data_IF_985829610091
#
_entry.id   IF_985829610091
#
_cell.length_a   1.000
_cell.length_b   1.000
_cell.length_c   1.000
_cell.angle_alpha   90.00
_cell.angle_beta   90.00
_cell.angle_gamma   90.00
#
_symmetry.space_group_name_H-M   'P 1'
#
loop_
_entity.id
_entity.type
_entity.pdbx_description
1 polymer ?
#
# COMPACT_ATOMS: atom_id res chain seq x y z
N UNK A 1 -8.52 -15.18 28.44
CA UNK A 1 -7.16 -14.22 27.33
C UNK A 1 -6.29 -14.36 28.25
N UNK A 2 -4.83 -14.67 28.03
CA UNK A 2 -3.58 -14.16 28.35
C UNK A 2 -3.42 -12.71 28.65
N UNK A 3 -3.03 -12.59 30.38
CA UNK A 3 -2.54 -11.40 30.29
C UNK A 3 -2.08 -10.24 29.58
N UNK A 4 -0.70 -10.41 29.10
CA UNK A 4 0.20 -9.78 28.29
C UNK A 4 -0.86 -9.51 26.87
N UNK A 5 -1.32 -10.59 26.40
CA UNK A 5 -2.25 -9.69 25.32
C UNK A 5 -3.50 -9.05 25.72
N UNK A 6 -4.07 -9.34 26.81
CA UNK A 6 -5.27 -8.40 27.57
C UNK A 6 -4.72 -7.11 27.70
N UNK A 7 -3.47 -7.05 28.19
CA UNK A 7 -3.17 -5.30 28.76
C UNK A 7 -2.79 -5.04 27.27
N UNK A 8 -1.66 -5.58 26.15
CA UNK A 8 -1.42 -5.18 24.69
C UNK A 8 -2.64 -4.54 24.06
N UNK A 9 -3.66 -5.41 23.80
CA UNK A 9 -5.03 -5.02 23.38
C UNK A 9 -5.97 -3.63 24.42
N UNK A 10 -5.65 -3.66 25.79
CA UNK A 10 -6.19 -2.41 26.49
C UNK A 10 -5.07 -1.22 25.74
N UNK A 11 -3.58 -1.53 26.20
CA UNK A 11 -2.92 0.35 25.33
C UNK A 11 -3.25 0.46 24.14
N UNK A 12 -3.57 -0.37 23.05
CA UNK A 12 -4.04 0.12 21.75
C UNK A 12 -5.21 0.80 21.32
N UNK A 13 -6.20 -0.10 22.34
CA UNK A 13 -7.90 1.03 22.70
C UNK A 13 -7.65 2.57 23.25
N UNK A 14 -6.25 2.80 24.34
CA UNK A 14 -6.24 3.70 24.91
C UNK A 14 -5.55 4.42 24.04
N UNK A 15 -4.46 4.09 23.31
CA UNK A 15 -3.47 4.85 22.53
C UNK A 15 -3.75 4.34 21.26
N UNK A 16 -4.54 5.67 20.57
CA UNK A 16 -5.54 5.27 19.49
C UNK A 16 -4.56 6.32 18.36
N UNK A 17 -3.62 6.03 18.05
CA UNK A 17 -2.45 7.13 17.13
C UNK A 17 -2.62 6.51 15.92
N UNK A 18 -2.55 6.97 15.00
CA UNK A 18 -2.52 6.90 13.53
C UNK A 18 -4.14 6.46 12.90
N UNK A 19 -3.96 6.76 12.35
CA UNK A 19 -5.42 6.12 11.31
C UNK A 19 -5.70 4.31 11.88
N UNK A 20 -6.89 4.37 11.45
CA UNK A 20 -7.93 3.39 11.97
C UNK A 20 -7.28 2.02 11.37
N UNK A 21 -6.86 1.88 10.20
CA UNK A 21 -6.46 0.44 9.96
C UNK A 21 -4.63 0.47 10.45
N UNK A 22 -4.12 1.44 10.93
CA UNK A 22 -3.19 1.39 11.62
C UNK A 22 -3.04 0.96 13.08
N UNK A 23 -4.05 1.47 13.63
CA UNK A 23 -4.23 0.59 15.35
C UNK A 23 -4.78 -0.98 15.09
N UNK A 24 -5.98 -0.76 13.82
CA UNK A 24 -5.86 -2.36 14.01
C UNK A 24 -5.01 -3.18 13.54
N UNK A 25 -3.86 -2.93 12.86
CA UNK A 25 -3.06 -4.15 11.84
C UNK A 25 -1.66 -3.79 13.44
N UNK A 26 -1.16 -3.08 14.32
CA UNK A 26 -0.88 -2.61 15.49
C UNK A 26 -1.86 -3.95 16.44
N UNK A 27 -2.91 -3.29 16.69
CA UNK A 27 -3.71 -4.58 18.11
C UNK A 27 -3.01 -6.34 17.12
N UNK A 28 -3.25 -6.59 16.11
CA UNK A 28 -3.26 -7.63 15.46
C UNK A 28 -1.66 -8.53 15.55
N UNK A 29 -0.68 -7.36 15.21
CA UNK A 29 0.86 -7.42 15.36
C UNK A 29 1.08 -7.79 16.55
N UNK A 30 0.71 -7.44 17.94
CA UNK A 30 0.96 -7.23 18.96
C UNK A 30 0.56 -8.72 19.73
N UNK A 31 -0.67 -8.65 19.72
CA UNK A 31 -1.54 -9.89 20.03
C UNK A 31 -0.48 -11.28 19.12
N UNK A 32 -0.33 -10.97 18.22
CA UNK A 32 0.19 -12.32 17.40
C UNK A 32 2.07 -12.40 18.35
N UNK A 33 2.83 -10.98 18.58
CA UNK A 33 4.10 -11.39 19.52
C UNK A 33 3.33 -11.89 20.71
N UNK A 34 2.43 -11.54 21.16
CA UNK A 34 2.41 -12.10 23.10
C UNK A 34 1.95 -13.63 22.51
N UNK A 35 1.01 -14.13 22.00
CA UNK A 35 0.89 -15.68 21.68
C UNK A 35 2.68 -16.21 21.08
N UNK A 36 3.35 -15.68 20.58
CA UNK A 36 4.71 -16.11 20.37
C UNK A 36 5.68 -16.19 21.78
N UNK A 37 5.52 -14.98 22.14
CA UNK A 37 6.01 -15.34 23.33
C UNK A 37 6.09 -15.97 24.53
N UNK A 38 4.74 -16.40 24.56
CA UNK A 38 4.08 -17.25 24.96
C UNK A 38 4.57 -18.60 25.05
N UNK A 39 4.56 -19.13 23.67
CA UNK A 39 4.62 -20.09 22.70
C UNK A 39 6.84 -20.27 23.33
N UNK A 40 7.31 -19.40 23.15
CA UNK A 40 8.67 -19.83 23.23
C UNK A 40 8.97 -19.27 24.54
N UNK A 41 8.07 -20.10 25.80
CA UNK A 41 7.55 -20.51 27.32
C UNK A 41 7.85 -19.24 27.97
N UNK A 42 7.73 -17.81 27.43
CA UNK A 42 7.78 -16.66 28.39
C UNK A 42 6.11 -16.44 29.06
N UNK A 43 6.00 -17.65 29.48
CA UNK A 43 4.50 -17.24 30.40
C UNK A 43 4.10 -16.59 31.68
N UNK A 44 2.70 -16.29 31.78
CA UNK A 44 3.25 -15.24 32.97
C UNK A 44 3.30 -13.52 32.60
N UNK A 45 4.08 -13.01 31.64
CA UNK A 45 4.26 -12.02 30.94
C UNK A 45 3.22 -10.57 31.44
N UNK A 46 3.27 -9.53 31.79
CA UNK A 46 2.53 -8.80 31.73
C UNK A 46 3.26 -7.59 30.68
N UNK A 47 2.12 -6.64 30.06
CA UNK A 47 2.87 -5.66 29.46
C UNK A 47 4.33 -4.70 29.78
N UNK A 48 4.59 -4.57 30.85
CA UNK A 48 5.76 -4.29 31.55
C UNK A 48 6.85 -4.87 31.92
N UNK A 49 6.13 -6.35 31.54
CA UNK A 49 7.36 -7.35 31.53
C UNK A 49 8.86 -7.35 31.18
N UNK A 50 8.66 -6.35 29.46
CA UNK A 50 9.33 -6.38 28.22
C UNK A 50 10.94 -6.21 28.45
N UNK A 51 11.83 -6.99 28.19
CA UNK A 51 13.40 -7.42 28.28
C UNK A 51 14.33 -7.71 27.03
N UNK A 52 15.40 -7.12 27.17
CA UNK A 52 15.88 -7.31 25.68
C UNK A 52 15.53 -8.91 25.40
N UNK A 53 15.88 -9.72 26.30
CA UNK A 53 15.88 -11.13 25.79
C UNK A 53 14.84 -11.95 25.71
N UNK A 54 13.51 -11.24 25.50
CA UNK A 54 12.13 -11.38 24.61
C UNK A 54 12.60 -10.86 23.34
N UNK A 55 13.18 -9.59 23.38
CA UNK A 55 13.21 -9.27 21.49
C UNK A 55 14.19 -10.34 20.75
N UNK A 56 15.59 -10.76 20.99
CA UNK A 56 16.41 -11.79 21.07
C UNK A 56 15.33 -13.19 21.01
N UNK A 57 14.67 -13.58 21.86
CA UNK A 57 14.20 -14.64 21.43
C UNK A 57 13.05 -14.41 20.04
N UNK A 58 12.06 -13.42 20.21
CA UNK A 58 11.38 -12.93 19.09
C UNK A 58 12.31 -13.16 17.73
N UNK A 59 12.97 -12.44 17.49
CA UNK A 59 14.49 -12.53 16.61
C UNK A 59 14.88 -13.94 16.01
N UNK A 60 15.17 -14.43 16.98
CA UNK A 60 15.64 -15.73 16.40
C UNK A 60 14.45 -17.12 16.17
N UNK A 61 13.40 -16.64 16.45
CA UNK A 61 12.62 -17.38 15.84
C UNK A 61 11.68 -16.52 14.64
N UNK A 62 11.86 -15.47 14.23
CA UNK A 62 11.58 -14.86 13.00
C UNK A 62 12.51 -15.61 12.35
N UNK A 63 14.21 -15.74 12.25
CA UNK A 63 15.02 -15.77 11.41
C UNK A 63 14.67 -16.73 10.88
N UNK A 64 14.73 -18.58 11.94
CA UNK A 64 14.48 -19.45 11.78
C UNK A 64 13.05 -19.75 10.35
N UNK A 65 11.89 -18.94 11.02
CA UNK A 65 10.93 -18.90 10.05
C UNK A 65 11.50 -18.40 8.92
N UNK A 66 12.22 -17.50 8.26
CA UNK A 66 12.93 -17.18 7.26
C UNK A 66 11.93 -16.07 6.55
N UNK A 67 11.40 -15.17 7.58
CA UNK A 67 10.67 -14.03 7.79
C UNK A 67 11.33 -12.26 6.64
N UNK A 68 10.44 -12.38 5.94
CA UNK A 68 11.38 -11.26 5.04
C UNK A 68 11.68 -9.94 5.95
N UNK A 69 12.62 -8.83 5.48
CA UNK A 69 12.79 -8.00 6.30
C UNK A 69 11.49 -7.36 6.29
N UNK A 70 11.22 -6.79 5.42
CA UNK A 70 9.76 -6.11 5.87
C UNK A 70 8.88 -6.41 6.93
N UNK A 71 8.53 -8.07 6.83
CA UNK A 71 8.02 -8.70 8.32
C UNK A 71 8.49 -8.23 9.59
N UNK A 72 9.25 -8.19 9.54
CA UNK A 72 10.42 -8.29 10.66
C UNK A 72 10.48 -6.67 11.36
N UNK A 73 11.06 -5.71 10.09
CA UNK A 73 10.65 -4.16 10.39
C UNK A 73 9.89 -4.18 10.85
N UNK A 74 8.37 -4.58 10.47
CA UNK A 74 7.27 -3.79 10.93
C UNK A 74 6.73 -4.08 11.89
N UNK A 75 7.06 -5.69 12.36
CA UNK A 75 7.03 -6.74 14.00
C UNK A 75 7.68 -5.66 15.17
N UNK A 76 9.63 -5.08 14.46
CA UNK A 76 10.08 -4.77 15.38
C UNK A 76 9.31 -2.73 15.54
N UNK A 77 9.06 -2.34 14.64
CA UNK A 77 8.33 -0.95 15.03
C UNK A 77 7.21 -1.14 15.68
N UNK A 78 6.42 -2.06 16.19
CA UNK A 78 5.12 -2.66 17.10
C UNK A 78 6.09 -2.85 18.49
N UNK A 79 7.09 -3.41 18.26
CA UNK A 79 7.65 -3.49 19.77
C UNK A 79 8.13 -2.19 20.47
N UNK A 80 8.40 -1.69 19.20
CA UNK A 80 8.94 -0.46 19.73
C UNK A 80 8.15 0.83 20.45
N UNK A 81 6.71 0.53 19.46
CA UNK A 81 5.44 1.11 20.13
C UNK A 81 5.17 0.95 21.75
N UNK A 82 5.38 -0.41 21.61
CA UNK A 82 4.70 -0.85 22.90
C UNK A 82 6.08 -0.98 24.21
N UNK A 83 6.92 -0.75 23.52
CA UNK A 83 8.08 -0.16 24.47
C UNK A 83 7.91 1.08 25.03
N UNK A 84 7.65 2.07 24.67
CA UNK A 84 7.48 3.27 24.30
C UNK A 84 6.39 4.11 25.19
N UNK A 85 5.02 2.66 25.22
CA UNK A 85 3.96 2.79 25.85
C UNK A 85 4.25 2.54 27.30
N UNK A 86 5.05 1.65 27.86
CA UNK A 86 4.94 1.35 29.36
C UNK A 86 6.39 1.58 29.89
N UNK A 87 7.08 2.81 29.26
CA UNK A 87 7.86 3.43 29.31
C UNK A 87 9.60 3.09 29.83
N UNK A 88 9.47 2.02 28.75
CA UNK A 88 10.72 0.68 28.60
C UNK A 88 11.66 0.84 27.28
N UNK A 89 11.65 2.32 26.79
CA UNK A 89 12.01 2.72 25.64
C UNK A 89 13.94 2.19 25.75
N UNK A 90 14.46 2.07 26.34
CA UNK A 90 15.88 1.57 26.72
C UNK A 90 15.84 0.00 26.30
N UNK A 91 14.88 -1.07 26.72
CA UNK A 91 14.69 -2.36 26.43
C UNK A 91 14.83 -2.79 24.86
N UNK A 92 14.60 -1.73 23.78
CA UNK A 92 14.59 -1.80 22.63
C UNK A 92 15.23 -1.17 22.08
N UNK A 93 16.56 -1.58 20.99
CA UNK A 93 17.65 -0.81 20.37
C UNK A 93 16.89 0.74 19.35
N UNK A 94 17.20 1.29 18.96
CA UNK A 94 16.58 2.40 18.18
C UNK A 94 16.43 1.99 16.58
N UNK A 95 17.81 1.10 16.15
CA UNK A 95 18.00 1.00 15.10
C UNK A 95 17.91 -0.65 14.89
N UNK A 96 17.72 -0.97 13.56
CA UNK A 96 17.59 -2.24 12.92
C UNK A 96 18.57 -2.51 12.75
N UNK A 97 19.77 -2.12 12.35
CA UNK A 97 21.40 -2.65 12.28
C UNK A 97 21.85 -3.29 13.61
N UNK A 98 21.52 -2.54 14.73
CA UNK A 98 22.19 -3.10 16.17
C UNK A 98 21.44 -4.89 16.38
N UNK A 99 20.53 -5.09 15.33
CA UNK A 99 20.07 -6.75 15.37
C UNK A 99 20.23 -7.64 14.22
N UNK A 100 20.68 -6.64 13.29
CA UNK A 100 21.42 -7.42 12.26
C UNK A 100 20.59 -7.12 11.44
N UNK A 101 19.23 -6.75 11.30
CA UNK A 101 18.06 -6.62 10.11
C UNK A 101 18.65 -5.65 9.21
N UNK A 102 18.89 -5.84 7.88
CA UNK A 102 19.47 -5.80 6.96
C UNK A 102 18.23 -4.20 6.39
N UNK A 103 18.07 -3.47 5.16
CA UNK A 103 17.64 -2.74 4.73
C UNK A 103 16.99 -3.01 4.02
N UNK A 104 15.35 -2.62 3.75
CA UNK A 104 15.16 -2.79 2.65
C UNK A 104 15.15 -2.98 1.29
N UNK A 105 14.78 -3.89 0.49
CA UNK A 105 15.35 -3.44 -1.49
C UNK A 105 13.59 -2.88 -1.70
N UNK A 106 13.79 -1.71 -2.29
CA UNK A 106 12.75 -0.92 -2.95
C UNK A 106 12.42 -0.63 -4.38
N UNK A 107 13.65 -1.10 -4.87
CA UNK A 107 13.98 -1.23 -6.29
C UNK A 107 14.69 -2.20 -6.89
N UNK A 108 13.81 -3.15 -7.70
CA UNK A 108 14.27 -4.50 -7.88
C UNK A 108 14.76 -4.66 -9.30
N UNK A 109 14.26 -3.68 -10.15
CA UNK A 109 14.54 -3.34 -11.92
C UNK A 109 13.11 -4.58 -12.33
N UNK A 110 12.42 -5.31 -11.31
CA UNK A 110 11.83 -6.37 -11.65
C UNK A 110 10.15 -5.59 -11.92
N UNK A 111 9.24 -6.33 -12.95
CA UNK A 111 8.01 -5.31 -13.34
C UNK A 111 7.63 -6.51 -12.77
N UNK A 112 6.23 -5.30 -11.50
CA UNK A 112 5.32 -6.21 -11.19
C UNK A 112 4.31 -5.37 -11.30
N UNK A 113 3.97 -5.06 -12.84
CA UNK A 113 2.48 -4.31 -13.70
C UNK A 113 1.79 -5.56 -14.08
N UNK A 114 0.77 -5.91 -14.02
CA UNK A 114 -0.64 -6.16 -13.99
C UNK A 114 -1.63 -5.38 -14.93
N UNK A 115 -2.29 -6.45 -15.74
CA UNK A 115 -3.17 -5.93 -16.93
C UNK A 115 -4.10 -6.72 -16.45
N UNK A 116 -5.66 -5.97 -16.66
CA UNK A 116 -6.72 -6.88 -16.79
C UNK A 116 -7.35 -6.90 -18.35
N UNK A 117 -7.62 -8.50 -18.90
CA UNK A 117 -7.62 -8.81 -19.81
C UNK A 117 -9.75 -8.01 -19.53
N UNK A 118 -10.29 -7.82 -20.98
CA UNK A 118 -11.51 -8.22 -21.24
C UNK A 118 -12.60 -8.80 -20.02
N UNK A 119 -12.09 -10.21 -20.96
CA UNK A 119 -12.58 -11.92 -20.12
C UNK A 119 -12.19 -11.89 -19.02
N UNK A 120 -11.23 -11.42 -17.96
CA UNK A 120 -11.17 -11.25 -16.60
C UNK A 120 -11.96 -10.68 -15.84
N UNK A 121 -12.29 -9.43 -16.73
CA UNK A 121 -12.81 -8.35 -15.83
C UNK A 121 -14.79 -8.73 -16.14
N UNK A 122 -15.02 -9.36 -16.79
CA UNK A 122 -15.95 -10.25 -17.09
C UNK A 122 -16.53 -11.00 -15.99
N UNK A 123 -15.69 -11.57 -15.34
CA UNK A 123 -15.76 -12.75 -14.25
C UNK A 123 -15.36 -12.70 -13.14
N UNK A 124 -15.25 -10.84 -12.66
CA UNK A 124 -15.96 -10.17 -11.62
C UNK A 124 -17.68 -9.88 -11.91
N UNK A 125 -18.27 -10.53 -10.79
CA UNK A 125 -20.03 -10.01 -11.01
C UNK A 125 -20.48 -8.86 -10.18
N UNK A 126 -19.87 -8.15 -9.64
CA UNK A 126 -19.81 -6.61 -8.56
C UNK A 126 -19.26 -5.96 -9.88
N UNK A 127 -20.15 -4.79 -10.32
CA UNK A 127 -20.36 -4.18 -11.16
C UNK A 127 -19.47 -2.95 -10.40
N UNK A 128 -19.76 -2.40 -9.07
CA UNK A 128 -18.83 -1.36 -8.14
C UNK A 128 -17.65 -1.78 -8.46
N UNK A 129 -17.16 -3.25 -8.00
CA UNK A 129 -15.94 -3.51 -8.24
C UNK A 129 -15.04 -3.72 -9.87
N UNK A 130 -16.17 -4.12 -10.34
CA UNK A 130 -15.06 -4.30 -11.87
C UNK A 130 -15.23 -3.01 -12.25
N UNK A 131 -15.45 -1.45 -12.35
CA UNK A 131 -15.65 -0.20 -12.68
C UNK A 131 -14.34 0.35 -11.27
N UNK A 132 -14.28 -0.37 -10.24
CA UNK A 132 -13.34 0.37 -9.48
C UNK A 132 -11.58 -0.59 -9.81
N UNK A 133 -11.77 -1.59 -10.21
CA UNK A 133 -10.48 -2.15 -11.40
C UNK A 133 -10.29 -1.40 -12.67
N UNK A 134 -11.05 -1.00 -13.53
CA UNK A 134 -11.26 -0.47 -14.64
C UNK A 134 -10.64 0.65 -14.00
N UNK A 135 -11.24 1.94 -13.27
CA UNK A 135 -10.18 2.86 -12.70
C UNK A 135 -8.76 2.67 -12.19
N UNK A 136 -8.56 1.69 -11.58
CA UNK A 136 -7.05 1.56 -10.96
C UNK A 136 -6.04 1.48 -12.13
N UNK A 137 -6.59 0.59 -13.46
CA UNK A 137 -5.95 0.44 -14.55
C UNK A 137 -5.58 1.68 -15.57
N UNK A 138 -6.51 2.59 -15.13
CA UNK A 138 -6.81 3.60 -16.37
C UNK A 138 -5.87 4.65 -16.11
N UNK A 139 -5.93 4.80 -14.31
CA UNK A 139 -5.47 6.40 -14.21
C UNK A 139 -4.85 5.64 -12.88
N UNK A 140 -4.10 4.56 -12.94
CA UNK A 140 -3.56 4.28 -11.56
C UNK A 140 -3.81 4.52 -10.52
N UNK A 141 -5.26 4.65 -9.74
CA UNK A 141 -5.61 4.69 -8.60
C UNK A 141 -5.24 3.97 -7.62
N UNK A 142 -5.10 4.04 -6.54
CA UNK A 142 -5.09 2.75 -5.21
C UNK A 142 -6.61 1.95 -4.80
N UNK A 143 -6.66 0.82 -4.61
CA UNK A 143 -7.97 0.55 -4.19
C UNK A 143 -8.59 1.43 -3.73
N UNK A 144 -8.71 1.55 -2.44
CA UNK A 144 -9.30 2.54 -1.88
C UNK A 144 -10.04 4.08 -2.51
N UNK A 145 -8.87 4.23 -3.68
CA UNK A 145 -9.44 5.52 -3.72
C UNK A 145 -10.01 5.26 -4.63
N UNK A 146 -10.13 4.76 -5.59
CA UNK A 146 -10.85 4.06 -6.96
C UNK A 146 -12.51 3.58 -5.95
N UNK A 147 -12.71 3.33 -5.01
CA UNK A 147 -13.78 2.63 -4.06
C UNK A 147 -14.35 3.66 -4.07
N UNK A 148 -13.77 4.98 -3.09
CA UNK A 148 -14.18 6.46 -2.66
C UNK A 148 -13.81 7.77 -3.68
N UNK A 149 -14.11 7.12 -4.60
CA UNK A 149 -14.11 8.40 -5.78
C UNK A 149 -15.59 8.54 -6.03
N UNK A 150 -16.17 9.58 -5.77
CA UNK A 150 -17.10 10.51 -6.43
C UNK A 150 -16.80 10.61 -7.75
N UNK A 151 -17.11 10.39 -8.79
CA UNK A 151 -16.83 10.86 -10.33
C UNK A 151 -17.60 12.22 -10.71
N UNK A 152 -18.57 12.56 -10.24
CA UNK A 152 -19.30 13.60 -10.24
C UNK A 152 -18.48 14.78 -9.91
N UNK A 153 -17.83 14.79 -8.46
CA UNK A 153 -16.80 15.79 -8.09
C UNK A 153 -15.48 15.58 -8.69
N UNK A 154 -14.55 14.28 -8.82
CA UNK A 154 -13.17 13.74 -9.82
C UNK A 154 -13.27 14.66 -10.82
N UNK A 155 -14.46 14.70 -11.49
CA UNK A 155 -14.56 15.04 -13.04
C UNK A 155 -14.55 16.19 -13.14
N UNK A 156 -13.20 16.71 -13.85
CA UNK A 156 -12.64 18.15 -14.03
C UNK A 156 -12.33 18.26 -15.88
N UNK A 157 -12.75 17.56 -16.64
CA UNK A 157 -12.70 17.52 -17.81
C UNK A 157 -11.82 16.78 -18.36
N UNK A 158 -10.55 17.40 -18.10
CA UNK A 158 -9.29 16.97 -18.34
C UNK A 158 -8.48 16.70 -17.64
N UNK A 159 -9.01 16.31 -16.65
CA UNK A 159 -8.17 15.65 -15.48
C UNK A 159 -9.39 14.91 -13.89
N UNK A 160 -9.04 14.24 -13.36
CA UNK A 160 -9.05 13.64 -12.12
C UNK A 160 -8.93 14.49 -10.96
N UNK A 161 -9.78 15.21 -10.09
CA UNK A 161 -9.23 15.74 -8.98
C UNK A 161 -9.31 14.63 -7.65
N UNK A 162 -8.40 14.30 -7.19
CA UNK A 162 -8.80 13.33 -6.07
C UNK A 162 -8.86 13.83 -4.96
N UNK A 163 -10.19 14.48 -4.14
CA UNK A 163 -9.96 14.65 -2.58
C UNK A 163 -9.02 13.95 -1.49
N UNK A 164 -8.27 14.27 -0.86
CA UNK A 164 -7.50 14.41 0.16
C UNK A 164 -8.24 13.13 1.55
N UNK A 165 -9.95 12.91 1.45
CA UNK A 165 -10.47 12.18 2.38
C UNK A 165 -10.32 10.64 1.76
N UNK A 166 -10.63 10.46 0.07
CA UNK A 166 -9.76 9.22 -0.74
C UNK A 166 -8.86 8.69 -0.73
N UNK A 167 -7.74 9.79 -0.23
CA UNK A 167 -6.33 9.12 -0.25
C UNK A 167 -5.24 8.62 0.60
N UNK A 168 -4.42 7.96 0.17
CA UNK A 168 -3.90 7.87 1.50
C UNK A 168 -2.50 9.03 2.17
N UNK A 169 -3.43 9.19 3.84
CA UNK A 169 -2.34 10.21 3.80
C UNK A 169 -3.10 11.80 3.53
N UNK A 170 -4.15 12.23 3.63
CA UNK A 170 -4.83 13.10 2.82
C UNK A 170 -4.94 13.89 2.20
N UNK A 171 -3.90 13.50 1.28
CA UNK A 171 -3.55 14.83 0.31
C UNK A 171 -4.30 14.30 -1.31
N UNK A 172 -4.26 15.81 -1.85
CA UNK A 172 -5.42 16.02 -2.97
C UNK A 172 -3.93 15.63 -3.84
N UNK A 173 -4.75 15.21 -5.11
CA UNK A 173 -3.78 15.16 -6.23
C UNK A 173 -4.78 14.87 -7.36
N UNK A 174 -4.02 15.53 -8.60
CA UNK A 174 -4.59 15.81 -10.10
C UNK A 174 -4.30 14.70 -10.77
N UNK A 175 -4.70 13.53 -11.70
CA UNK A 175 -4.80 12.61 -12.49
C UNK A 175 -4.99 13.15 -13.55
N UNK A 176 -4.33 13.29 -14.99
CA UNK A 176 -5.13 13.91 -16.08
C UNK A 176 -5.49 12.78 -16.71
N UNK A 177 -6.66 13.05 -18.00
CA UNK A 177 -7.25 12.44 -18.37
C UNK A 177 -7.37 12.93 -20.16
N UNK A 178 -5.95 11.66 -20.64
CA UNK A 178 -5.31 11.90 -22.10
C UNK A 178 -5.99 11.21 -23.15
N UNK A 179 -6.56 10.23 -23.04
CA UNK A 179 -7.08 9.43 -24.04
C UNK A 179 -8.39 9.32 -24.06
N UNK A 180 -9.15 9.17 -25.01
CA UNK A 180 -10.49 8.53 -25.21
C UNK A 180 -10.92 7.31 -24.11
N UNK A 181 -10.09 6.46 -24.13
CA UNK A 181 -10.37 5.27 -23.60
C UNK A 181 -10.47 5.27 -21.77
N UNK A 182 -9.73 6.72 -21.51
CA UNK A 182 -9.46 7.00 -20.24
C UNK A 182 -11.08 7.89 -19.79
N UNK A 183 -11.42 8.82 -20.52
CA UNK A 183 -13.03 9.33 -21.02
C UNK A 183 -14.14 8.20 -20.75
N UNK A 184 -14.13 7.43 -21.67
CA UNK A 184 -15.07 6.47 -21.42
C UNK A 184 -14.72 5.61 -20.13
N UNK A 185 -14.32 5.33 -19.31
CA UNK A 185 -13.97 4.73 -17.93
C UNK A 185 -14.88 5.74 -16.97
N UNK A 186 -14.43 7.11 -17.10
CA UNK A 186 -15.14 7.64 -16.16
C UNK A 186 -16.49 8.09 -16.43
N UNK A 187 -16.47 8.19 -17.87
CA UNK A 187 -18.29 8.06 -17.99
C UNK A 187 -18.91 6.94 -17.70
N UNK A 188 -18.19 6.08 -17.90
CA UNK A 188 -19.09 4.47 -17.43
C UNK A 188 -19.10 5.13 -15.74
N UNK A 189 -18.26 5.40 -14.77
CA UNK A 189 -18.33 5.52 -13.75
C UNK A 189 -19.15 6.67 -13.16
N UNK A 190 -19.63 7.38 -14.24
CA UNK A 190 -20.81 8.80 -13.77
C UNK A 190 -22.12 7.84 -13.93
N UNK A 191 -22.30 6.88 -14.65
CA UNK A 191 -23.61 6.28 -14.75
C UNK A 191 -23.47 5.13 -13.94
N UNK A 192 -22.77 4.60 -13.33
CA UNK A 192 -23.09 3.60 -11.90
C UNK A 192 -23.01 4.40 -10.64
N UNK A 193 -22.10 5.71 -10.32
CA UNK A 193 -22.35 5.96 -9.05
C UNK A 193 -22.99 6.97 -9.01
N UNK A 194 -23.67 8.09 -10.47
CA UNK A 194 -24.78 8.58 -10.36
C UNK A 194 -24.02 10.24 -9.24
N UNK A 195 -24.51 10.50 -8.31
CA UNK A 195 -24.44 11.26 -7.47
C UNK A 195 -23.65 11.23 -6.46
N UNK A 196 -23.66 9.67 -6.11
CA UNK A 196 -22.37 9.13 -5.04
C UNK A 196 -21.14 8.35 -5.67
N UNK A 197 -20.65 7.80 -4.51
CA UNK A 197 -19.26 7.44 -4.70
C UNK A 197 -19.68 5.84 -5.24
N UNK A 198 -18.64 5.41 -5.22
CA UNK A 198 -18.27 3.95 -5.98
C UNK A 198 -18.44 2.94 -4.87
N UNK A 199 -18.65 3.38 -3.73
CA UNK A 199 -18.89 2.26 -2.80
C UNK A 199 -20.47 2.60 -2.71
N UNK A 200 -21.47 1.27 -3.02
CA UNK A 200 -23.22 1.74 -3.27
C UNK A 200 -23.94 2.33 -1.56
N UNK A 201 -24.73 3.06 -1.92
CA UNK A 201 -25.24 3.39 -0.25
C UNK A 201 -25.70 2.50 0.69
N UNK A 202 -25.87 1.26 0.31
CA UNK A 202 -26.28 0.29 1.43
C UNK A 202 -24.93 -0.55 2.24
N UNK A 203 -23.72 -0.08 1.25
CA UNK A 203 -22.20 -0.10 1.83
C UNK A 203 -21.62 0.57 2.16
N UNK A 204 -21.07 0.16 3.51
CA UNK A 204 -19.73 0.81 4.28
C UNK A 204 -18.79 0.72 3.33
N UNK A 205 -17.16 1.25 3.34
CA UNK A 205 -16.52 1.34 3.02
C UNK A 205 -15.31 -0.59 3.36
N UNK A 206 -15.48 -0.91 4.36
CA UNK A 206 -14.97 -2.34 5.12
C UNK A 206 -15.92 -3.33 4.23
N UNK A 207 -17.30 -3.52 4.19
CA UNK A 207 -18.22 -4.28 3.43
C UNK A 207 -18.05 -4.47 1.98
N UNK A 208 -17.70 -3.20 1.48
CA UNK A 208 -17.02 -3.03 -0.07
C UNK A 208 -15.98 -3.34 -0.17
N UNK A 209 -15.01 -3.57 0.39
CA UNK A 209 -13.61 -3.88 0.40
C UNK A 209 -13.81 -5.34 0.64
N UNK A 210 -14.11 -5.91 1.43
CA UNK A 210 -14.69 -7.63 1.69
C UNK A 210 -14.95 -8.36 0.06
N UNK A 211 -16.46 -6.80 -0.63
CA UNK A 211 -16.65 -7.75 -1.65
C UNK A 211 -15.58 -7.57 -2.90
N UNK A 212 -15.08 -6.31 -2.40
CA UNK A 212 -13.67 -6.31 -3.48
C UNK A 212 -12.55 -7.68 -3.55
N UNK A 213 -12.27 -8.08 -2.65
CA UNK A 213 -11.26 -9.42 -2.23
C UNK A 213 -11.82 -10.54 -2.40
N UNK A 214 -13.70 -10.60 -2.42
CA UNK A 214 -14.13 -11.81 -2.69
C UNK A 214 -13.99 -12.02 -4.27
N UNK A 215 -14.31 -10.76 -4.82
CA UNK A 215 -15.03 -10.90 -6.22
C UNK A 215 -13.35 -11.11 -6.97
N UNK A 216 -12.14 -10.27 -6.29
CA UNK A 216 -10.93 -10.63 -7.43
C UNK A 216 -10.35 -11.87 -7.11
N UNK A 217 -10.74 -12.52 -5.97
CA UNK A 217 -10.37 -13.70 -5.47
C UNK A 217 -11.00 -14.87 -6.14
N UNK A 218 -12.48 -14.71 -6.45
CA UNK A 218 -12.83 -15.52 -7.30
C UNK A 218 -12.99 -15.25 -8.68
N UNK A 219 -12.70 -14.06 -9.61
CA UNK A 219 -11.99 -14.26 -10.89
C UNK A 219 -10.68 -14.18 -11.02
N UNK A 220 -9.94 -15.26 -10.47
CA UNK A 220 -8.29 -15.32 -9.85
C UNK A 220 -7.59 -14.23 -10.26
N UNK A 221 -7.76 -12.98 -10.10
CA UNK A 221 -7.48 -11.57 -9.95
C UNK A 221 -6.52 -11.65 -8.24
N UNK A 222 -5.20 -11.23 -8.45
CA UNK A 222 -3.91 -11.24 -7.24
C UNK A 222 -3.39 -10.15 -7.80
N UNK A 223 -2.67 -9.21 -6.65
CA UNK A 223 -2.00 -8.54 -6.57
C UNK A 223 -2.33 -7.44 -7.60
N UNK A 224 -3.61 -6.82 -7.51
CA UNK A 224 -4.59 -5.63 -7.94
C UNK A 224 -3.68 -3.95 -8.02
N UNK A 225 -2.58 -4.26 -7.14
CA UNK A 225 -1.65 -2.68 -6.90
C UNK A 225 -0.37 -2.93 -8.21
N UNK A 226 -0.63 -3.81 -8.82
CA UNK A 226 0.39 -4.52 -9.94
C UNK A 226 -0.38 -3.01 -10.91
N UNK A 227 -1.81 -3.14 -11.17
CA UNK A 227 -2.63 -2.50 -11.89
C UNK A 227 -1.97 -1.06 -12.25
N UNK A 228 -1.50 0.01 -10.94
CA UNK A 228 -0.75 1.01 -10.44
C UNK A 228 0.52 0.76 -11.12
N UNK A 229 1.43 0.10 -10.75
CA UNK A 229 2.79 -0.41 -12.04
C UNK A 229 2.50 -0.32 -13.19
N UNK A 230 1.63 -0.78 -13.63
CA UNK A 230 1.16 -1.02 -15.05
C UNK A 230 1.15 0.51 -15.53
N UNK A 231 0.31 0.94 -14.96
CA UNK A 231 0.00 3.12 -15.04
C UNK A 231 1.21 3.76 -15.59
N UNK A 232 2.21 3.22 -14.50
CA UNK A 232 3.44 4.24 -14.10
C UNK A 232 4.23 4.10 -15.16
N UNK A 233 4.40 2.35 -15.73
CA UNK A 233 5.30 2.18 -16.78
C UNK A 233 5.05 3.06 -18.04
N UNK A 234 3.52 2.19 -18.44
CA UNK A 234 3.12 3.05 -19.33
C UNK A 234 3.29 4.73 -19.99
N UNK A 235 3.16 5.11 -18.41
CA UNK A 235 2.89 6.53 -18.59
C UNK A 235 4.83 7.08 -18.70
N UNK A 236 5.91 6.36 -17.86
CA UNK A 236 6.69 6.62 -18.26
C UNK A 236 7.19 6.36 -20.21
N UNK A 237 7.06 5.30 -20.42
CA UNK A 237 7.15 5.30 -21.70
C UNK A 237 6.67 6.59 -22.76
N UNK A 238 5.26 6.82 -22.49
CA UNK A 238 4.45 7.58 -23.17
C UNK A 238 5.84 9.21 -22.76
N UNK A 239 6.09 9.63 -21.67
CA UNK A 239 6.99 10.57 -21.65
C UNK A 239 8.48 10.73 -22.07
N UNK A 240 8.63 9.42 -22.16
CA UNK A 240 10.20 9.33 -23.06
C UNK A 240 10.22 9.15 -23.93
N UNK A 241 9.64 8.04 -24.15
CA UNK A 241 9.88 7.75 -25.42
C UNK A 241 10.54 6.36 -25.72
N UNK A 242 10.82 5.61 -24.65
CA UNK A 242 11.54 4.44 -24.38
C UNK A 242 10.85 3.78 -23.07
N UNK A 243 11.30 2.27 -22.70
CA UNK A 243 10.82 1.63 -21.59
C UNK A 243 11.57 2.06 -20.56
N UNK A 244 10.82 1.59 -19.36
CA UNK A 244 11.78 1.89 -17.97
C UNK A 244 12.75 0.85 -17.23
N UNK A 245 13.38 0.49 -16.48
CA UNK A 245 14.41 -0.14 -16.46
C UNK A 245 13.85 -0.88 -15.77
N UNK A 246 12.64 -0.98 -14.80
CA UNK A 246 11.68 -2.39 -14.81
C UNK A 246 11.23 -3.28 -15.71
N UNK A 247 11.17 -2.39 -17.09
CA UNK A 247 10.98 -3.93 -18.17
C UNK A 247 11.67 -3.73 -19.42
N UNK A 248 13.35 -4.02 -18.76
CA UNK A 248 14.32 -3.61 -19.51
C UNK A 248 14.60 -2.87 -20.52
N UNK A 249 14.26 -1.21 -20.38
CA UNK A 249 14.73 -0.29 -20.65
C UNK A 249 16.21 0.23 -20.04
N UNK A 250 16.60 1.28 -20.14
CA UNK A 250 18.18 1.60 -20.36
C UNK A 250 18.21 1.79 -18.84
N UNK A 251 19.03 1.25 -18.09
CA UNK A 251 19.79 2.24 -16.61
C UNK A 251 19.93 3.77 -16.63
N UNK A 252 19.34 4.32 -15.13
CA UNK A 252 19.88 5.88 -15.38
C UNK A 252 21.35 6.24 -15.34
N UNK A 253 22.30 4.86 -15.28
CA UNK A 253 23.49 5.00 -16.13
C UNK A 253 23.84 5.40 -17.05
N UNK A 254 22.93 4.71 -17.83
CA UNK A 254 23.50 4.40 -19.14
C UNK A 254 22.13 5.37 -20.09
N UNK A 255 22.36 6.47 -19.78
CA UNK A 255 21.14 7.35 -20.51
C UNK A 255 22.56 8.65 -20.97
N UNK A 256 22.01 9.10 -21.50
CA UNK A 256 22.98 10.70 -21.69
C UNK A 256 22.15 11.98 -21.14
N UNK A 257 22.83 13.30 -21.33
CA UNK A 257 22.44 13.73 -20.47
C UNK A 257 21.15 14.77 -20.79
N UNK A 258 20.76 14.44 -22.56
CA UNK A 258 19.61 14.82 -22.42
C UNK A 258 18.46 13.80 -22.14
N UNK A 259 18.87 12.58 -21.89
CA UNK A 259 18.07 11.63 -21.53
C UNK A 259 17.73 11.39 -19.95
N UNK A 260 18.87 11.81 -19.32
CA UNK A 260 18.65 12.29 -17.25
C UNK A 260 17.65 13.10 -17.09
N UNK A 261 17.44 13.96 -17.77
CA UNK A 261 16.74 15.20 -18.24
C UNK A 261 15.00 15.18 -18.05
N UNK A 262 15.10 14.66 -19.35
CA UNK A 262 13.75 13.54 -19.37
C UNK A 262 12.99 12.26 -18.39
N UNK A 263 13.97 11.50 -18.67
CA UNK A 263 14.00 10.86 -17.05
C UNK A 263 13.52 11.56 -15.83
N UNK A 264 14.01 12.18 -15.65
CA UNK A 264 13.91 13.57 -14.31
C UNK A 264 12.48 13.90 -14.21
N UNK A 265 12.04 14.70 -15.35
CA UNK A 265 10.97 15.00 -15.66
C UNK A 265 9.88 14.13 -15.49
N UNK A 266 9.93 13.05 -16.11
CA UNK A 266 8.82 11.92 -16.24
C UNK A 266 8.56 11.26 -14.92
N UNK A 267 9.83 10.94 -14.42
CA UNK A 267 9.60 10.46 -12.52
C UNK A 267 9.15 11.82 -11.74
N UNK A 268 9.35 12.72 -12.23
CA UNK A 268 8.62 14.15 -10.97
C UNK A 268 7.17 14.10 -11.42
N UNK A 269 7.02 14.00 -12.71
CA UNK A 269 5.46 13.99 -13.06
C UNK A 269 4.85 12.80 -12.92
N UNK A 270 4.82 11.22 -12.89
CA UNK A 270 4.52 10.16 -12.69
C UNK A 270 4.41 10.42 -11.08
N UNK A 271 5.14 10.64 -10.17
CA UNK A 271 5.12 11.23 -8.59
C UNK A 271 4.11 11.94 -8.40
N UNK A 272 4.11 12.93 -9.15
CA UNK A 272 2.60 13.69 -8.76
C UNK A 272 1.52 13.22 -8.86
N UNK A 273 1.55 12.97 -10.48
CA UNK A 273 -0.45 11.65 -10.81
C UNK A 273 -0.32 10.51 -9.81
N UNK A 274 1.05 10.05 -9.35
CA UNK A 274 0.79 9.03 -8.29
C UNK A 274 0.42 9.15 -6.79
N UNK A 275 1.02 10.71 -6.68
CA UNK A 275 0.27 11.35 -5.40
C UNK A 275 1.87 10.96 -4.09
N UNK A 276 2.61 10.84 -4.33
CA UNK A 276 4.04 10.85 -3.81
C UNK A 276 4.87 12.03 -3.96
N UNK A 277 5.68 12.56 -2.21
CA UNK A 277 6.39 13.46 -2.10
C UNK A 277 7.71 13.75 -2.93
N UNK A 278 8.33 12.35 -2.95
CA UNK A 278 9.36 12.05 -3.23
C UNK A 278 9.94 11.08 -5.19
N UNK A 279 10.37 11.82 -5.83
CA UNK A 279 10.90 11.37 -6.62
C UNK A 279 11.01 9.63 -6.63
N UNK A 280 11.98 9.56 -5.79
CA UNK A 280 12.40 8.16 -5.33
C UNK A 280 11.69 7.04 -5.00
N UNK A 281 10.38 7.10 -4.71
CA UNK A 281 9.20 6.22 -4.66
C UNK A 281 8.66 6.01 -5.73
N UNK A 282 8.91 6.74 -7.18
CA UNK A 282 8.75 6.09 -8.18
C UNK A 282 9.65 5.29 -8.55
N UNK A 283 10.84 4.86 -8.28
CA UNK A 283 11.46 4.32 -8.15
C UNK A 283 10.74 2.17 -8.41
N UNK A 284 10.51 2.13 -7.18
CA UNK A 284 9.81 1.07 -6.56
C UNK A 284 8.71 0.80 -8.15
N UNK A 285 8.05 1.38 -8.77
CA UNK A 285 7.32 1.02 -10.34
C UNK A 285 7.95 0.91 -11.11
N UNK A 286 8.99 1.85 -11.81
CA UNK A 286 9.46 1.86 -13.00
C UNK A 286 11.44 1.48 -12.95
N UNK A 287 11.97 1.36 -11.42
CA UNK A 287 12.94 0.91 -11.65
C UNK A 287 14.16 2.16 -11.63
N UNK A 288 15.05 1.87 -11.84
CA UNK A 288 16.43 2.64 -11.71
C UNK A 288 17.25 2.21 -12.66
#
# INVERSE_FOLDING_TARGET
>A
MRDLNYQLKQLCRHCREGSHATQAKRERMLTLIGNQLHELGYRGMVARSLKPKHIEALLGRWREQELTTGTIKNRMAAIRWWANKVDKRNVVARSNEYYGIPDRRFVTNESKAKTITHEQLEKVRDEHVRMSLELQQAFGLRREEAMKIRPIIADQDDHLFLQGSWTKGGRERIVPIRTEQQREVINRAHRLAGRGSLIPSNRNYVKQMRVYEGNTRRAGLHHMHGLRHSYAQNRYEELTGWQCPAVGGPDSKMLTSEQREADREARLTISQELGHEREAVVGAYIGR
#
